data_IF_929473555931
#
_entry.id   IF_929473555931
#
_cell.length_a   1.000
_cell.length_b   1.000
_cell.length_c   1.000
_cell.angle_alpha   90.00
_cell.angle_beta   90.00
_cell.angle_gamma   90.00
#
_symmetry.space_group_name_H-M   'P 1'
#
loop_
_entity.id
_entity.type
_entity.pdbx_description
1 polymer ?
#
# COMPACT_ATOMS: atom_id res chain seq x y z
N UNK A 1 -24.53 -30.43 22.41
CA UNK A 1 -24.36 -29.78 21.59
C UNK A 1 -23.70 -29.41 21.20
N UNK A 2 -23.43 -29.07 21.36
CA UNK A 2 -23.28 -29.02 20.68
C UNK A 2 -22.85 -28.00 20.62
N UNK A 3 -22.47 -27.67 20.89
CA UNK A 3 -22.34 -26.66 19.86
C UNK A 3 -21.89 -25.68 20.53
N UNK A 4 -20.98 -25.82 21.36
CA UNK A 4 -20.64 -25.18 22.10
C UNK A 4 -19.57 -24.82 21.37
N UNK A 5 -19.28 -25.01 20.19
CA UNK A 5 -18.17 -24.33 19.57
C UNK A 5 -18.39 -23.23 19.83
N UNK A 6 -19.56 -22.48 19.89
CA UNK A 6 -19.95 -21.43 19.20
C UNK A 6 -18.94 -20.78 19.80
N UNK A 7 -18.90 -20.39 21.21
CA UNK A 7 -18.15 -19.69 22.37
C UNK A 7 -16.97 -19.30 21.76
N UNK A 8 -16.50 -20.68 21.92
CA UNK A 8 -14.46 -20.62 21.15
C UNK A 8 -15.00 -19.17 20.06
N UNK A 9 -15.40 -19.48 18.86
CA UNK A 9 -15.59 -18.57 17.92
C UNK A 9 -15.74 -17.35 18.58
N UNK A 10 -16.29 -17.03 19.19
CA UNK A 10 -16.28 -15.43 19.66
C UNK A 10 -15.46 -14.76 20.04
N UNK A 11 -14.81 -15.85 21.23
CA UNK A 11 -13.93 -15.41 21.50
C UNK A 11 -13.00 -15.06 21.12
N UNK A 12 -12.22 -15.94 20.16
CA UNK A 12 -11.48 -15.36 19.09
C UNK A 12 -11.61 -14.72 17.96
N UNK A 13 -12.96 -14.13 17.48
CA UNK A 13 -13.21 -13.07 17.08
C UNK A 13 -12.84 -11.65 17.81
N UNK A 14 -13.08 -11.57 18.69
CA UNK A 14 -12.88 -10.47 19.48
C UNK A 14 -11.64 -9.89 19.67
N UNK A 15 -10.37 -11.23 19.64
CA UNK A 15 -8.95 -11.28 19.98
C UNK A 15 -8.67 -10.36 18.59
N UNK A 16 -9.12 -10.60 17.54
CA UNK A 16 -9.01 -10.15 16.07
C UNK A 16 -9.51 -8.89 15.79
N UNK A 17 -10.47 -8.35 16.29
CA UNK A 17 -10.62 -7.15 16.11
C UNK A 17 -9.67 -5.79 17.25
N UNK A 18 -8.74 -6.35 17.89
CA UNK A 18 -7.74 -5.50 18.04
C UNK A 18 -6.76 -5.22 17.12
N UNK A 19 -6.44 -6.83 16.77
CA UNK A 19 -5.12 -6.89 15.92
C UNK A 19 -5.68 -5.81 14.79
N UNK A 20 -6.87 -6.20 14.07
CA UNK A 20 -7.18 -5.60 13.39
C UNK A 20 -7.59 -4.05 13.48
N UNK A 21 -7.79 -3.79 14.43
CA UNK A 21 -7.66 -1.69 13.92
C UNK A 21 -6.42 -1.59 14.19
N UNK A 22 -5.15 -2.19 14.38
CA UNK A 22 -3.94 -1.58 14.87
C UNK A 22 -3.60 -1.57 13.23
N UNK A 23 -4.01 -2.79 12.70
CA UNK A 23 -3.65 -2.97 10.83
C UNK A 23 -4.54 -2.02 10.37
N UNK A 24 -5.25 -1.74 10.93
CA UNK A 24 -6.98 -0.99 10.01
C UNK A 24 -6.12 0.69 9.52
N UNK A 25 -5.15 0.93 9.91
CA UNK A 25 -4.19 2.45 10.31
C UNK A 25 -3.36 2.12 8.86
N UNK A 26 -3.33 1.17 8.32
CA UNK A 26 -2.39 1.04 7.23
C UNK A 26 -2.93 0.40 6.01
N UNK A 27 -2.85 0.88 4.95
CA UNK A 27 -3.00 0.15 3.65
C UNK A 27 -2.02 -0.30 2.57
N UNK A 28 -2.18 -0.83 1.91
CA UNK A 28 -1.30 -1.66 1.15
C UNK A 28 -2.17 -1.32 -0.26
N UNK A 29 -1.16 -0.56 -1.32
CA UNK A 29 -1.37 -0.65 -2.81
C UNK A 29 -0.28 -0.73 -3.66
N UNK A 30 -0.57 -1.55 -5.18
CA UNK A 30 -0.04 -1.73 -5.92
C UNK A 30 -0.15 -1.13 -7.20
N UNK A 31 0.91 -1.44 -8.12
CA UNK A 31 0.80 -0.17 -9.26
C UNK A 31 1.73 -1.00 -10.36
N UNK A 32 1.40 -0.98 -11.57
CA UNK A 32 2.63 -1.02 -12.68
C UNK A 32 2.32 0.10 -13.17
N UNK A 33 3.76 0.59 -13.69
CA UNK A 33 3.68 1.27 -14.95
C UNK A 33 5.08 0.82 -16.16
N UNK A 34 4.90 1.85 -16.95
CA UNK A 34 6.23 1.74 -18.03
C UNK A 34 6.91 2.63 -18.37
N UNK A 35 8.41 2.86 -18.60
CA UNK A 35 8.80 4.13 -18.96
C UNK A 35 10.11 3.69 -19.73
N UNK A 36 10.54 4.36 -20.26
CA UNK A 36 12.04 4.84 -20.77
C UNK A 36 12.61 4.07 -19.77
N UNK A 37 12.94 4.05 -18.42
CA UNK A 37 13.99 3.53 -17.50
C UNK A 37 13.49 3.26 -16.45
N UNK A 38 14.02 2.15 -15.43
CA UNK A 38 13.32 1.76 -14.47
C UNK A 38 13.19 2.94 -13.39
N UNK A 39 14.01 3.70 -13.50
CA UNK A 39 13.64 5.00 -12.35
C UNK A 39 12.45 5.88 -12.86
N UNK A 40 12.36 6.01 -14.09
CA UNK A 40 11.07 6.73 -14.29
C UNK A 40 9.78 5.57 -13.88
N UNK A 41 9.62 4.69 -14.11
CA UNK A 41 9.02 3.53 -14.09
C UNK A 41 8.49 3.65 -12.77
N UNK A 42 9.24 3.31 -11.57
CA UNK A 42 9.56 3.75 -10.84
C UNK A 42 8.50 4.76 -9.94
N UNK A 43 8.92 5.84 -10.48
CA UNK A 43 8.55 6.89 -10.18
C UNK A 43 6.93 6.86 -10.26
N UNK A 44 6.71 6.64 -11.60
CA UNK A 44 4.88 6.34 -11.78
C UNK A 44 4.54 5.86 -10.85
N UNK A 45 4.93 4.49 -10.46
CA UNK A 45 4.76 2.87 -9.98
C UNK A 45 4.15 4.29 -8.42
N UNK A 46 5.04 4.71 -7.73
CA UNK A 46 4.61 5.88 -6.64
C UNK A 46 3.60 6.18 -6.84
N UNK A 47 3.60 7.55 -7.80
CA UNK A 47 2.35 8.38 -8.19
C UNK A 47 1.04 7.70 -8.09
N UNK A 48 0.96 6.15 -8.88
CA UNK A 48 0.26 5.65 -8.66
C UNK A 48 -0.75 5.63 -7.65
N UNK A 49 0.25 4.52 -6.75
CA UNK A 49 0.12 4.29 -5.34
C UNK A 49 -0.37 5.91 -4.54
N UNK A 50 0.18 6.72 -4.50
CA UNK A 50 -0.21 7.94 -3.34
C UNK A 50 -1.70 8.28 -4.12
N UNK A 51 -1.94 8.43 -5.03
CA UNK A 51 -3.43 8.86 -6.28
C UNK A 51 -4.60 8.08 -5.24
N UNK A 52 -4.07 6.41 -5.68
CA UNK A 52 -4.95 5.52 -5.21
C UNK A 52 -5.56 5.56 -3.42
N UNK A 53 -4.22 6.47 -2.49
CA UNK A 53 -4.79 6.12 -1.84
C UNK A 53 -5.12 7.69 -1.43
N UNK A 54 -5.24 8.76 -2.16
CA UNK A 54 -5.99 9.59 -2.12
C UNK A 54 -5.74 10.59 -3.20
N UNK A 55 -6.61 11.30 -3.77
CA UNK A 55 -5.93 12.21 -4.98
C UNK A 55 -5.36 13.88 -4.01
N UNK A 56 -6.50 13.64 -3.06
CA UNK A 56 -5.88 14.94 -2.09
C UNK A 56 -3.97 14.86 -1.83
N UNK A 57 -3.35 13.42 -1.36
CA UNK A 57 -2.29 13.34 -1.27
C UNK A 57 -1.05 14.04 -2.30
N UNK A 58 -1.71 13.42 -3.26
CA UNK A 58 -0.85 13.66 -4.90
C UNK A 58 0.44 15.57 -4.94
N UNK A 59 -0.94 16.47 -4.79
CA UNK A 59 -0.01 17.83 -5.00
C UNK A 59 1.12 17.70 -4.10
N UNK A 60 0.94 17.55 -2.63
CA UNK A 60 2.63 17.63 -1.72
C UNK A 60 3.22 16.83 -2.10
N UNK A 61 3.22 15.63 -2.57
CA UNK A 61 4.17 14.23 -2.73
C UNK A 61 4.62 15.01 -3.95
N UNK A 62 4.18 15.39 -5.01
CA UNK A 62 4.87 16.25 -6.08
C UNK A 62 6.19 16.79 -5.92
N UNK A 63 5.77 17.57 -4.96
CA UNK A 63 5.96 18.57 -4.31
C UNK A 63 7.40 19.19 -3.31
N UNK A 64 7.21 17.60 -2.74
CA UNK A 64 8.28 17.48 -1.73
C UNK A 64 8.52 15.77 -1.53
N UNK A 65 8.21 14.71 -2.29
CA UNK A 65 7.88 13.83 -2.20
C UNK A 65 7.13 12.96 -0.71
N UNK A 66 6.76 13.53 -0.48
CA UNK A 66 6.61 13.53 1.38
C UNK A 66 4.65 12.94 0.92
N UNK A 67 4.28 11.48 1.55
CA UNK A 67 2.65 11.24 1.87
C UNK A 67 2.28 12.12 2.81
N UNK A 68 1.75 13.12 2.87
CA UNK A 68 1.29 13.93 4.01
C UNK A 68 0.49 13.07 5.08
N UNK A 69 0.39 12.99 6.56
CA UNK A 69 -0.23 12.40 7.36
C UNK A 69 -0.04 10.42 7.49
N UNK A 70 1.09 10.42 6.57
CA UNK A 70 1.63 9.01 6.25
C UNK A 70 3.17 8.33 6.10
N UNK A 71 3.72 7.52 6.58
CA UNK A 71 4.66 6.87 6.37
C UNK A 71 4.57 5.52 5.50
N UNK A 72 5.08 5.61 4.60
CA UNK A 72 5.01 4.92 3.53
C UNK A 72 6.15 3.08 4.22
N UNK A 73 5.72 2.44 4.19
CA UNK A 73 6.63 1.31 4.44
C UNK A 73 6.36 0.13 3.54
N UNK A 74 7.83 -0.91 3.62
CA UNK A 74 7.41 -2.43 2.95
C UNK A 74 7.10 -1.93 1.15
N UNK A 75 8.41 -0.64 0.81
CA UNK A 75 8.05 -0.38 -0.48
C UNK A 75 8.90 -1.73 -1.12
N UNK A 76 8.31 -1.89 -2.48
CA UNK A 76 9.30 -2.69 -3.55
C UNK A 76 8.90 -2.76 -4.43
N UNK A 77 9.91 -3.06 -5.50
CA UNK A 77 9.64 -2.71 -7.39
C UNK A 77 10.21 -3.86 -7.39
N UNK A 78 9.73 -4.28 -8.90
CA UNK A 78 10.68 -5.35 -9.70
C UNK A 78 10.17 -5.17 -10.98
N UNK A 79 10.99 -4.73 -11.79
CA UNK A 79 11.21 -4.19 -12.90
C UNK A 79 11.97 -5.34 -14.18
N UNK A 80 11.24 -4.82 -15.19
CA UNK A 80 11.64 -6.12 -16.43
C UNK A 80 12.00 -5.23 -17.53
N UNK A 81 12.98 -5.64 -18.62
CA UNK A 81 12.55 -5.10 -19.61
C UNK A 81 11.39 -5.59 -20.54
N UNK A 82 10.87 -4.51 -21.42
CA UNK A 82 9.96 -4.72 -22.31
C UNK A 82 9.99 -3.71 -23.32
N UNK A 83 10.16 -4.77 -24.53
CA UNK A 83 10.31 -3.74 -25.79
C UNK A 83 11.07 -2.25 -25.95
N UNK A 84 12.34 -2.61 -25.40
CA UNK A 84 13.09 -0.67 -25.43
C UNK A 84 12.67 -0.30 -24.30
N UNK A 85 11.66 -0.32 -23.29
CA UNK A 85 11.51 0.12 -22.29
C UNK A 85 11.20 -0.82 -21.06
N UNK A 86 11.12 0.06 -19.56
CA UNK A 86 11.22 -1.05 -18.84
C UNK A 86 9.50 -0.73 -18.53
N UNK A 87 8.83 -1.67 -17.91
CA UNK A 87 8.13 -1.91 -16.57
C UNK A 87 8.39 -2.45 -15.48
N UNK A 88 7.76 -1.74 -14.46
CA UNK A 88 7.93 -1.68 -13.00
C UNK A 88 6.66 -2.26 -12.13
N UNK A 89 6.75 -3.33 -11.23
CA UNK A 89 5.81 -3.33 -10.54
C UNK A 89 5.76 -3.21 -9.58
N UNK A 90 5.41 -2.39 -8.47
CA UNK A 90 5.61 -1.89 -6.83
C UNK A 90 4.25 -2.40 -6.22
N UNK A 91 4.74 -2.34 -5.10
CA UNK A 91 3.56 -1.85 -3.88
C UNK A 91 4.56 -1.62 -3.00
N UNK A 92 3.43 -0.67 -2.19
CA UNK A 92 3.79 -0.27 -0.79
C UNK A 92 2.82 -0.11 0.59
N UNK A 93 3.13 -0.23 1.57
CA UNK A 93 2.25 0.04 2.72
C UNK A 93 1.91 1.64 3.13
N UNK A 94 0.59 2.87 3.13
CA UNK A 94 0.57 3.47 3.51
C UNK A 94 -0.09 3.43 4.82
N UNK A 95 0.81 3.95 6.03
CA UNK A 95 0.23 4.01 7.36
C UNK A 95 0.14 5.01 8.21
N UNK A 96 -0.95 5.47 8.30
CA UNK A 96 -1.10 6.58 9.24
C UNK A 96 -0.45 7.12 10.27
N UNK A 97 0.28 8.56 10.00
CA UNK A 97 0.62 8.65 11.35
C UNK A 97 0.00 9.88 12.61
N UNK A 98 -1.24 9.72 12.25
CA UNK A 98 -1.54 10.77 13.41
C UNK A 98 -3.09 10.42 13.65
#
# INVERSE_FOLDING_TARGET
>A
MKRKLIIAASVTGAFFLAAGAAQAQCVTKGAKATAGSADSAKWYVMETMVQAVSWGLWPGWLSNGKVAGYSVKNEKYDCKPDGGQVTCRGRASFCKTG
#
